data_IF_140695837877
#
_entry.id   IF_140695837877
#
_cell.length_a   1.000
_cell.length_b   1.000
_cell.length_c   1.000
_cell.angle_alpha   90.00
_cell.angle_beta   90.00
_cell.angle_gamma   90.00
#
_symmetry.space_group_name_H-M   'P 1'
#
loop_
_entity.id
_entity.type
_entity.pdbx_description
1 polymer ?
#
# COMPACT_ATOMS: atom_id res chain seq x y z
N UNK A 1 -12.09 -15.93 13.88
CA UNK A 1 -12.39 -16.50 14.78
C UNK A 1 -12.29 -18.25 14.57
N UNK A 2 -11.75 -19.03 15.21
CA UNK A 2 -11.38 -20.62 14.96
C UNK A 2 -13.46 -21.25 15.06
N UNK A 3 -13.85 -20.48 15.82
CA UNK A 3 -15.44 -20.90 15.94
C UNK A 3 -16.09 -20.70 14.79
N UNK A 4 -16.20 -19.78 14.11
CA UNK A 4 -16.89 -18.57 13.13
C UNK A 4 -16.80 -20.00 12.06
N UNK A 5 -17.84 -19.60 11.23
CA UNK A 5 -18.18 -20.86 10.07
C UNK A 5 -16.20 -19.87 8.98
N UNK A 6 -16.46 -20.94 8.19
CA UNK A 6 -15.27 -21.08 6.96
C UNK A 6 -15.55 -20.07 6.31
N UNK A 7 -16.58 -19.34 5.75
CA UNK A 7 -16.79 -18.74 4.72
C UNK A 7 -17.26 -16.93 5.60
N UNK A 8 -16.85 -16.99 6.98
CA UNK A 8 -16.67 -15.78 7.69
C UNK A 8 -15.54 -14.97 7.40
N UNK A 9 -15.12 -13.82 7.46
CA UNK A 9 -13.88 -13.07 7.29
C UNK A 9 -14.05 -12.27 7.84
N UNK A 10 -13.22 -11.84 8.49
CA UNK A 10 -12.72 -10.59 9.88
C UNK A 10 -12.11 -10.04 9.14
N UNK A 11 -12.54 -8.63 8.77
CA UNK A 11 -11.41 -7.52 8.30
C UNK A 11 -11.61 -6.55 9.26
N UNK A 12 -10.27 -5.82 9.40
CA UNK A 12 -10.08 -4.65 10.45
C UNK A 12 -9.39 -3.59 8.73
N UNK A 13 -10.59 -3.02 8.69
CA UNK A 13 -10.40 -2.08 7.70
C UNK A 13 -10.52 -0.80 7.87
N UNK A 14 -9.71 0.27 7.67
CA UNK A 14 -9.89 1.74 7.94
C UNK A 14 -10.44 1.59 6.83
N UNK A 15 -11.75 2.07 6.33
CA UNK A 15 -12.70 2.17 6.56
C UNK A 15 -12.78 3.05 5.00
N UNK A 16 -12.07 3.72 4.06
CA UNK A 16 -12.65 4.26 2.63
C UNK A 16 -11.42 3.52 1.70
N UNK A 17 -12.09 2.88 1.16
CA UNK A 17 -11.83 2.58 -0.52
C UNK A 17 -11.84 3.82 -1.08
N UNK A 18 -10.94 3.78 -1.99
CA UNK A 18 -10.72 4.85 -2.89
C UNK A 18 -10.75 4.48 -4.48
N UNK A 19 -11.18 4.72 -5.46
CA UNK A 19 -11.24 4.19 -6.91
C UNK A 19 -11.76 5.43 -7.28
N UNK A 20 -10.67 5.31 -8.85
CA UNK A 20 -10.66 6.25 -9.80
C UNK A 20 -11.90 6.31 -10.86
N UNK A 21 -12.38 6.88 -11.53
CA UNK A 21 -13.08 6.83 -12.90
C UNK A 21 -12.67 6.00 -13.63
N UNK A 22 -14.25 5.39 -14.01
CA UNK A 22 -13.71 4.47 -15.33
C UNK A 22 -13.75 5.65 -16.98
N UNK A 23 -12.58 5.08 -18.06
CA UNK A 23 -12.89 5.62 -19.26
C UNK A 23 -14.03 5.99 -19.61
N UNK A 24 -15.13 5.08 -19.44
CA UNK A 24 -16.41 5.15 -19.76
C UNK A 24 -16.90 5.96 -18.38
N UNK A 25 -18.20 6.79 -18.64
CA UNK A 25 -18.78 7.20 -18.06
C UNK A 25 -20.32 7.07 -17.22
N UNK A 26 -20.51 5.68 -18.07
CA UNK A 26 -21.83 4.74 -17.38
C UNK A 26 -20.83 3.60 -16.52
N UNK A 27 -19.91 3.33 -16.65
CA UNK A 27 -19.20 2.54 -15.44
C UNK A 27 -18.87 3.24 -14.48
N UNK A 28 -18.38 4.81 -14.53
CA UNK A 28 -18.00 5.16 -13.70
C UNK A 28 -19.72 5.64 -13.08
N UNK A 29 -20.57 6.04 -13.87
CA UNK A 29 -21.94 6.41 -13.04
C UNK A 29 -22.40 4.59 -12.10
N UNK A 30 -21.74 3.56 -12.50
CA UNK A 30 -22.35 2.70 -11.65
C UNK A 30 -21.67 2.71 -10.43
N UNK A 31 -20.47 2.95 -10.38
CA UNK A 31 -19.21 3.18 -8.97
C UNK A 31 -19.52 4.14 -8.20
N UNK A 32 -20.46 5.36 -8.85
CA UNK A 32 -20.23 6.19 -7.73
C UNK A 32 -22.24 5.50 -7.18
N UNK A 33 -23.20 4.68 -8.18
CA UNK A 33 -24.19 4.21 -7.18
C UNK A 33 -24.04 3.62 -6.14
N UNK A 34 -23.31 2.77 -6.62
CA UNK A 34 -22.32 1.37 -5.39
C UNK A 34 -21.77 2.41 -4.19
N UNK A 35 -20.83 3.56 -4.64
CA UNK A 35 -21.03 4.52 -3.22
C UNK A 35 -21.88 4.95 -2.78
N UNK A 36 -22.60 5.61 -3.55
CA UNK A 36 -24.12 6.12 -2.71
C UNK A 36 -24.63 4.95 -1.72
N UNK A 37 -25.22 3.67 -2.61
CA UNK A 37 -25.38 3.04 -1.56
C UNK A 37 -24.98 2.10 -0.17
N UNK A 38 -23.51 2.38 -0.12
CA UNK A 38 -22.60 1.76 0.62
C UNK A 38 -22.82 2.76 2.10
N UNK A 39 -22.85 3.87 1.39
CA UNK A 39 -23.25 5.22 2.05
C UNK A 39 -24.62 5.24 3.19
N UNK A 40 -25.63 4.58 2.28
CA UNK A 40 -26.74 4.92 2.46
C UNK A 40 -27.19 3.52 3.83
N UNK A 41 -26.90 2.39 3.60
CA UNK A 41 -26.65 1.00 3.70
C UNK A 41 -26.93 1.26 5.63
N UNK A 42 -26.95 0.35 6.60
CA UNK A 42 -27.06 0.59 7.78
C UNK A 42 -27.32 -0.71 8.15
N UNK A 43 -26.78 -1.27 9.66
CA UNK A 43 -26.69 -2.29 9.80
C UNK A 43 -27.47 -2.76 10.81
N UNK A 44 -29.05 -3.15 11.18
CA UNK A 44 -29.72 -3.39 12.23
C UNK A 44 -29.02 -4.41 13.46
N UNK A 45 -29.04 -3.77 14.29
CA UNK A 45 -28.73 -4.58 15.75
C UNK A 45 -30.38 -4.21 17.23
N UNK A 46 -29.80 -4.99 17.72
CA UNK A 46 -30.92 -4.98 18.89
C UNK A 46 -30.81 -3.20 19.88
N UNK A 47 -30.14 -2.46 19.54
CA UNK A 47 -30.08 -1.07 20.07
C UNK A 47 -30.23 -0.05 18.75
N UNK A 48 -30.79 -0.29 17.74
CA UNK A 48 -31.29 0.63 16.87
C UNK A 48 -30.12 0.23 15.34
N UNK A 49 -30.31 1.09 14.72
CA UNK A 49 -29.35 0.73 13.35
C UNK A 49 -27.94 1.86 13.39
N UNK A 50 -26.89 0.60 13.08
CA UNK A 50 -25.72 1.22 13.02
C UNK A 50 -24.97 1.78 11.43
N UNK A 51 -24.27 3.05 11.37
CA UNK A 51 -23.75 3.41 9.91
C UNK A 51 -22.52 2.17 10.09
N UNK A 52 -22.78 2.09 8.96
CA UNK A 52 -21.27 1.14 8.35
C UNK A 52 -19.95 1.94 8.12
N UNK A 53 -18.96 1.36 9.14
CA UNK A 53 -17.81 2.48 8.85
C UNK A 53 -17.03 2.21 8.21
N UNK A 54 -17.83 2.14 6.69
CA UNK A 54 -17.31 1.48 5.30
C UNK A 54 -17.48 2.93 4.38
N UNK A 55 -17.08 3.31 3.77
CA UNK A 55 -16.83 4.38 2.46
C UNK A 55 -16.25 3.81 0.91
N UNK A 56 -16.77 3.84 0.18
CA UNK A 56 -16.22 4.34 -0.68
C UNK A 56 -16.10 5.54 -1.86
N UNK A 57 -15.20 6.16 -2.48
CA UNK A 57 -14.80 7.66 -2.77
C UNK A 57 -14.47 7.23 -3.85
N UNK A 58 -15.29 7.63 -5.13
CA UNK A 58 -14.79 7.79 -6.28
C UNK A 58 -14.35 8.95 -6.91
N UNK A 59 -12.64 9.59 -7.78
CA UNK A 59 -12.12 10.13 -7.82
C UNK A 59 -12.51 10.72 -9.12
N UNK A 60 -12.20 11.89 -9.73
CA UNK A 60 -12.28 11.92 -11.26
C UNK A 60 -10.83 11.54 -11.87
N UNK A 61 -9.47 11.57 -10.94
CA UNK A 61 -8.27 11.48 -11.05
C UNK A 61 -7.69 9.88 -11.04
N UNK A 62 -7.46 9.60 -11.78
CA UNK A 62 -6.18 7.74 -11.35
C UNK A 62 -5.58 8.40 -10.53
N UNK A 63 -5.01 9.03 -10.16
CA UNK A 63 -3.58 9.50 -9.39
C UNK A 63 -4.03 9.78 -7.90
N UNK A 64 -5.15 10.14 -7.80
CA UNK A 64 -5.58 10.01 -6.07
C UNK A 64 -5.92 8.73 -5.64
N UNK A 65 -6.08 7.23 -5.95
CA UNK A 65 -6.08 6.25 -5.87
C UNK A 65 -4.54 6.22 -5.73
N UNK A 66 -3.44 6.51 -6.41
CA UNK A 66 -2.45 6.05 -6.89
C UNK A 66 -1.15 7.14 -5.85
N UNK A 67 -1.79 8.06 -5.23
CA UNK A 67 -1.40 8.69 -3.94
C UNK A 67 -0.67 8.32 -2.90
N UNK A 68 -0.61 6.92 -2.75
CA UNK A 68 0.08 6.23 -2.11
C UNK A 68 1.35 5.99 -2.36
N UNK A 69 1.42 5.37 -3.40
CA UNK A 69 2.99 5.31 -3.72
C UNK A 69 4.23 6.04 -3.09
N UNK A 70 4.06 7.81 -2.84
CA UNK A 70 5.20 8.04 -2.10
C UNK A 70 5.13 7.45 -0.83
N UNK A 71 4.14 7.19 -0.29
CA UNK A 71 4.47 6.72 1.16
C UNK A 71 4.37 5.38 1.36
N UNK A 72 4.02 4.36 0.27
CA UNK A 72 5.04 3.28 0.40
C UNK A 72 6.46 2.75 -0.28
N UNK A 73 7.05 3.97 -0.88
CA UNK A 73 8.57 3.95 -1.27
C UNK A 73 8.96 5.04 0.36
N UNK A 74 8.62 5.48 0.74
CA UNK A 74 9.13 6.30 1.65
C UNK A 74 9.08 5.74 3.34
N UNK A 75 8.36 4.90 3.57
CA UNK A 75 8.35 3.79 4.60
C UNK A 75 7.62 2.62 4.59
N UNK A 76 6.81 2.31 3.83
CA UNK A 76 6.19 1.00 3.95
C UNK A 76 7.42 -0.18 3.15
N UNK A 77 8.15 0.00 2.49
CA UNK A 77 8.78 -0.94 1.90
C UNK A 77 9.90 -0.60 2.35
N UNK A 78 10.50 0.14 3.30
CA UNK A 78 11.74 0.38 3.73
C UNK A 78 12.03 0.00 5.26
N UNK A 79 10.50 -0.81 5.60
CA UNK A 79 10.43 -1.39 6.94
C UNK A 79 11.13 -3.10 6.34
N UNK A 80 12.04 -2.98 5.52
CA UNK A 80 11.99 -4.35 5.09
C UNK A 80 13.81 -4.25 4.92
N UNK A 81 14.66 -4.49 6.02
CA UNK A 81 15.53 -4.55 6.31
C UNK A 81 16.86 -5.78 5.67
N UNK A 82 18.08 -6.17 5.39
CA UNK A 82 18.34 -7.18 4.76
C UNK A 82 18.31 -8.37 5.51
N UNK A 83 17.98 -8.36 6.79
CA UNK A 83 17.61 -9.43 7.33
C UNK A 83 17.09 -8.98 8.80
N UNK A 84 16.01 -8.25 8.89
CA UNK A 84 14.87 -7.79 9.79
C UNK A 84 13.94 -7.14 9.11
N UNK A 85 13.26 -6.36 9.94
CA UNK A 85 11.97 -5.95 9.84
C UNK A 85 11.86 -4.73 10.92
N UNK A 86 11.58 -3.34 10.65
CA UNK A 86 11.63 -2.01 11.25
C UNK A 86 9.70 -1.57 11.35
N UNK A 87 9.51 -0.75 12.15
CA UNK A 87 8.30 -0.40 12.22
C UNK A 87 7.92 1.02 11.29
N UNK A 88 6.98 1.26 10.87
CA UNK A 88 6.43 2.29 9.64
C UNK A 88 7.64 3.82 10.05
N UNK A 89 6.81 4.20 11.43
CA UNK A 89 7.68 4.77 12.45
C UNK A 89 9.67 5.35 12.39
N UNK A 90 9.65 4.13 12.71
CA UNK A 90 11.48 3.97 12.42
C UNK A 90 11.60 4.20 11.41
N UNK A 91 10.82 3.60 10.46
CA UNK A 91 11.49 3.78 8.54
C UNK A 91 11.35 4.91 7.99
N UNK A 92 10.13 5.74 8.80
CA UNK A 92 10.28 7.55 8.27
C UNK A 92 10.78 8.25 9.45
N UNK A 93 10.68 7.95 10.45
CA UNK A 93 11.57 9.16 11.50
C UNK A 93 12.98 8.87 12.00
N UNK A 94 13.77 7.75 11.50
CA UNK A 94 14.68 7.87 11.64
C UNK A 94 15.83 8.17 10.88
N UNK A 95 15.36 8.56 9.74
CA UNK A 95 16.06 9.26 9.00
C UNK A 95 14.71 10.22 7.81
N UNK A 96 14.29 11.68 8.91
CA UNK A 96 13.21 12.13 8.34
C UNK A 96 13.52 12.83 7.06
N UNK A 97 14.79 14.03 7.05
CA UNK A 97 15.49 14.45 5.54
C UNK A 97 15.20 13.27 4.48
N UNK A 98 15.94 11.78 4.68
CA UNK A 98 15.87 11.20 3.44
C UNK A 98 14.82 10.80 3.22
N UNK A 99 13.73 10.54 4.08
CA UNK A 99 12.39 10.40 3.78
C UNK A 99 11.61 11.18 2.98
N UNK A 100 11.80 12.22 3.36
CA UNK A 100 11.11 13.55 2.77
C UNK A 100 11.60 13.58 1.22
N UNK A 101 13.08 12.92 1.29
CA UNK A 101 13.63 13.37 -0.28
C UNK A 101 13.16 11.96 -1.06
N UNK A 102 12.92 11.12 -0.80
CA UNK A 102 12.22 9.99 -1.47
C UNK A 102 10.80 10.14 -1.59
N UNK A 103 9.91 10.50 -0.39
CA UNK A 103 8.79 11.03 -1.08
C UNK A 103 8.29 11.82 -2.18
N UNK A 104 9.63 13.33 -2.15
CA UNK A 104 8.95 13.80 -2.79
C UNK A 104 9.75 13.81 -4.77
N UNK A 105 10.67 12.94 -4.45
CA UNK A 105 11.00 12.42 -5.79
C UNK A 105 10.14 11.48 -6.21
N UNK A 106 9.31 10.69 -5.84
CA UNK A 106 7.91 9.94 -6.24
C UNK A 106 6.85 10.79 -6.46
N UNK A 107 6.98 12.14 -5.69
CA UNK A 107 5.49 12.81 -5.92
C UNK A 107 6.07 13.48 -7.47
N UNK A 108 7.70 13.72 -7.42
CA UNK A 108 7.96 14.34 -8.85
C UNK A 108 7.60 13.36 -9.96
N UNK A 109 7.63 12.34 -10.05
CA UNK A 109 7.46 11.51 -10.72
C UNK A 109 5.77 11.35 -11.12
N UNK A 110 5.26 11.17 -10.38
CA UNK A 110 3.42 10.92 -10.40
C UNK A 110 3.26 12.37 -10.93
N UNK A 111 3.81 13.55 -10.87
CA UNK A 111 3.61 14.87 -11.76
C UNK A 111 3.93 14.93 -12.79
N UNK A 112 5.21 13.99 -13.12
CA UNK A 112 5.18 14.27 -14.72
C UNK A 112 4.56 13.06 -15.20
N UNK A 113 3.80 12.31 -14.86
CA UNK A 113 2.91 11.18 -15.12
C UNK A 113 1.56 12.09 -15.54
N UNK A 114 1.30 13.16 -14.85
CA UNK A 114 0.20 13.88 -15.08
C UNK A 114 -0.58 14.29 -14.18
N UNK A 115 -0.25 13.14 -12.74
CA UNK A 115 -1.01 14.38 -11.51
C UNK A 115 -0.61 15.67 -11.64
N UNK A 116 -2.08 16.30 -10.48
CA UNK A 116 -1.93 17.10 -10.30
C UNK A 116 -1.37 16.93 -8.57
N UNK A 117 -0.71 18.32 -8.21
CA UNK A 117 -0.53 18.20 -6.93
C UNK A 117 -1.21 17.97 -5.96
N UNK A 118 -2.68 18.39 -5.74
CA UNK A 118 -4.26 18.48 -5.42
C UNK A 118 -4.36 16.98 -4.93
N UNK A 119 -3.81 16.24 -5.86
CA UNK A 119 -4.48 14.78 -5.75
C UNK A 119 -3.36 13.90 -5.10
N UNK A 120 -2.31 14.50 -4.61
CA UNK A 120 -1.14 14.07 -3.47
C UNK A 120 -0.84 14.15 -2.40
N UNK A 121 -0.80 13.67 -1.12
CA UNK A 121 -0.45 13.85 0.13
C UNK A 121 0.44 14.79 0.36
N UNK A 122 0.31 15.52 0.78
CA UNK A 122 1.73 16.19 1.46
C UNK A 122 2.39 15.49 2.46
N UNK A 123 3.92 15.64 2.34
CA UNK A 123 4.87 14.73 3.04
C UNK A 123 4.58 14.71 4.53
N UNK A 124 4.36 16.68 4.97
CA UNK A 124 4.06 16.64 6.80
C UNK A 124 2.63 15.78 7.34
N UNK A 125 1.69 15.26 6.32
CA UNK A 125 0.48 15.14 6.72
C UNK A 125 0.86 13.49 7.01
N UNK A 126 1.35 12.88 5.79
CA UNK A 126 2.19 11.49 6.23
C UNK A 126 3.06 11.06 7.16
N UNK A 127 4.12 12.14 6.93
CA UNK A 127 4.86 11.94 8.58
C UNK A 127 4.27 12.10 10.10
N UNK A 128 3.26 13.24 10.12
CA UNK A 128 2.53 12.85 11.19
C UNK A 128 1.68 11.96 11.83
N UNK A 129 1.36 10.94 10.42
CA UNK A 129 0.52 10.21 10.52
C UNK A 129 1.79 8.93 11.01
N UNK A 130 2.48 8.36 10.32
CA UNK A 130 3.99 7.67 10.51
C UNK A 130 3.97 7.33 12.39
N UNK A 131 3.99 8.75 12.52
CA UNK A 131 4.43 8.75 14.55
C UNK A 131 3.16 7.74 15.00
N UNK A 132 2.27 7.19 14.80
CA UNK A 132 1.48 6.31 15.38
C UNK A 132 1.57 4.97 14.67
N UNK A 133 1.85 4.80 14.00
CA UNK A 133 2.43 3.39 13.21
C UNK A 133 3.56 2.76 13.79
N UNK A 134 3.37 2.13 14.93
CA UNK A 134 4.24 1.57 15.77
C UNK A 134 5.12 0.03 15.36
N UNK A 135 3.95 -0.67 13.88
CA UNK A 135 4.02 -1.77 13.59
C UNK A 135 4.51 -1.99 12.67
N UNK A 136 5.53 -2.86 11.96
CA UNK A 136 5.65 -2.82 10.08
C UNK A 136 4.97 -2.66 9.12
N UNK A 137 5.16 -2.62 8.13
CA UNK A 137 4.03 -2.72 6.83
C UNK A 137 3.67 -4.19 7.09
N UNK A 138 2.30 -4.35 6.33
CA UNK A 138 2.05 -5.55 5.81
C UNK A 138 2.70 -6.60 4.89
N UNK A 139 3.63 -5.77 3.91
CA UNK A 139 4.45 -6.20 3.05
C UNK A 139 5.95 -6.56 3.37
N UNK A 140 6.43 -5.68 4.90
CA UNK A 140 7.95 -6.13 5.53
C UNK A 140 6.97 -7.70 6.53
N UNK A 141 6.13 -8.01 7.05
CA UNK A 141 5.25 -8.58 8.41
C UNK A 141 5.24 -9.82 7.18
N UNK A 142 4.94 -9.51 5.60
CA UNK A 142 4.68 -10.96 4.82
C UNK A 142 5.99 -11.71 4.76
N UNK A 143 6.71 -10.65 4.09
CA UNK A 143 8.23 -11.02 4.06
C UNK A 143 9.09 -11.77 5.06
N UNK A 144 8.39 -11.38 6.08
CA UNK A 144 9.24 -11.92 7.46
C UNK A 144 8.68 -13.33 7.79
N UNK A 145 7.22 -13.20 7.25
CA UNK A 145 6.65 -15.06 7.77
C UNK A 145 6.92 -15.44 6.53
N UNK A 146 7.97 -15.24 5.69
CA UNK A 146 8.65 -16.22 4.67
C UNK A 146 7.68 -16.26 3.21
N UNK A 147 6.80 -15.39 3.00
CA UNK A 147 5.70 -15.42 2.19
C UNK A 147 6.57 -14.83 0.59
N UNK A 148 6.66 -16.00 -0.46
CA UNK A 148 7.34 -15.80 -0.97
C UNK A 148 7.43 -14.60 -2.54
N UNK A 149 5.73 -14.32 -2.27
CA UNK A 149 5.43 -13.22 -3.41
C UNK A 149 4.49 -11.91 -2.74
N UNK A 150 5.33 -10.61 -2.91
CA UNK A 150 3.79 -9.81 -2.48
C UNK A 150 3.94 -8.85 -3.62
N UNK A 151 2.91 -7.90 -3.27
CA UNK A 151 2.85 -6.86 -4.40
C UNK A 151 4.05 -5.93 -4.48
N UNK A 152 4.52 -5.53 -5.46
CA UNK A 152 5.60 -5.08 -5.50
C UNK A 152 5.55 -3.80 -6.59
N UNK A 153 4.57 -2.72 -5.82
CA UNK A 153 5.02 -1.34 -6.23
C UNK A 153 6.19 -0.93 -6.08
N UNK A 154 7.08 -1.20 -5.62
CA UNK A 154 8.85 -0.35 -5.93
C UNK A 154 9.43 -0.67 -7.29
N UNK A 155 9.23 -1.83 -7.28
CA UNK A 155 9.45 -2.13 -9.04
C UNK A 155 8.54 -1.05 -10.11
N UNK A 156 7.51 -1.27 -9.63
CA UNK A 156 6.68 -0.72 -10.65
C UNK A 156 7.00 1.31 -10.78
N UNK A 157 7.20 1.61 -9.40
CA UNK A 157 7.70 2.76 -9.47
C UNK A 157 9.12 3.02 -9.74
N UNK A 158 10.09 2.17 -10.07
CA UNK A 158 11.38 1.54 -10.59
C UNK A 158 11.21 2.05 -11.63
N UNK A 159 10.03 0.92 -12.32
CA UNK A 159 10.15 0.68 -14.22
C UNK A 159 9.78 2.12 -14.75
N UNK A 160 8.81 2.42 -14.17
CA UNK A 160 8.27 3.94 -14.88
C UNK A 160 9.10 5.01 -14.71
N UNK A 161 9.73 5.18 -13.31
CA UNK A 161 11.11 6.46 -13.46
C UNK A 161 12.12 6.05 -14.38
N UNK A 162 12.63 4.50 -14.73
CA UNK A 162 13.34 4.53 -16.04
C UNK A 162 13.04 4.58 -17.27
N UNK A 163 11.83 4.38 -17.60
CA UNK A 163 11.15 4.94 -18.89
C UNK A 163 11.26 6.07 -19.11
N UNK A 164 11.07 7.06 -18.18
CA UNK A 164 11.79 8.80 -17.95
C UNK A 164 13.10 8.95 -18.20
N UNK A 165 13.96 7.65 -17.76
CA UNK A 165 15.39 8.23 -17.24
C UNK A 165 15.63 8.57 -15.95
N UNK A 166 14.91 8.46 -15.59
CA UNK A 166 14.97 8.94 -14.29
C UNK A 166 15.65 7.92 -13.06
N UNK A 167 16.21 8.14 -12.13
CA UNK A 167 16.88 7.17 -11.60
C UNK A 167 17.31 7.33 -9.83
N UNK A 168 16.93 6.80 -9.13
CA UNK A 168 16.97 7.51 -7.43
C UNK A 168 17.96 6.21 -7.10
N UNK A 169 18.92 6.46 -6.47
CA UNK A 169 19.87 5.37 -5.46
C UNK A 169 19.34 4.28 -4.42
N UNK A 170 18.81 5.54 -4.21
CA UNK A 170 17.20 4.48 -2.08
C UNK A 170 16.65 3.86 -2.81
N UNK A 171 15.93 4.56 -4.40
CA UNK A 171 14.93 3.23 -4.58
C UNK A 171 15.24 1.93 -5.49
N UNK A 172 16.47 2.32 -5.79
CA UNK A 172 17.00 0.73 -6.50
C UNK A 172 17.49 -0.06 -4.96
N UNK A 173 18.08 0.79 -3.96
CA UNK A 173 18.26 -0.05 -2.88
C UNK A 173 17.34 -0.95 -2.47
N UNK A 174 15.88 -0.37 -2.07
CA UNK A 174 15.06 -0.58 -2.04
C UNK A 174 14.31 -1.73 -2.42
N UNK A 175 14.49 -1.74 -4.08
CA UNK A 175 13.92 -2.90 -4.94
C UNK A 175 14.95 -3.77 -4.38
N UNK A 176 16.29 -4.22 -4.68
CA UNK A 176 16.95 -4.92 -4.36
C UNK A 176 17.34 -5.42 -3.41
N UNK A 177 16.69 -4.71 -1.67
CA UNK A 177 16.72 -5.03 -0.85
C UNK A 177 15.47 -6.38 -0.71
N UNK A 178 14.15 -5.77 -1.15
CA UNK A 178 13.13 -6.39 -1.39
C UNK A 178 13.39 -8.08 -2.63
N UNK A 179 13.48 -7.85 -2.91
CA UNK A 179 14.31 -9.12 -4.33
C UNK A 179 15.07 -10.12 -3.36
N UNK A 180 16.00 -9.79 -2.57
CA UNK A 180 17.18 -10.19 -2.22
C UNK A 180 16.27 -11.10 -0.90
N UNK A 181 14.95 -10.71 -0.20
CA UNK A 181 14.66 -11.15 0.39
C UNK A 181 13.35 -12.41 0.38
N UNK A 182 12.91 -11.78 -1.14
CA UNK A 182 11.79 -12.84 -1.72
C UNK A 182 12.34 -13.57 -2.37
N UNK A 183 13.64 -13.66 -2.81
CA UNK A 183 14.26 -14.57 -3.06
C UNK A 183 14.89 -15.88 -2.56
N UNK A 184 15.10 -15.72 -1.46
CA UNK A 184 15.47 -16.07 -0.20
C UNK A 184 14.17 -16.95 0.32
N UNK A 185 13.39 -16.27 0.31
CA UNK A 185 11.58 -17.05 1.00
C UNK A 185 11.40 -17.72 -0.38
N UNK A 186 11.46 -17.59 -1.63
CA UNK A 186 11.45 -18.66 -2.43
C UNK A 186 12.16 -20.16 -2.42
N UNK A 187 13.78 -19.95 -2.26
CA UNK A 187 14.16 -20.75 -2.24
C UNK A 187 14.16 -21.77 -1.06
N UNK A 188 13.91 -21.30 0.16
CA UNK A 188 13.67 -21.74 1.10
C UNK A 188 12.03 -22.83 1.22
N UNK A 189 11.29 -22.41 0.40
CA UNK A 189 10.21 -22.93 0.12
C UNK A 189 9.85 -24.35 -0.71
N UNK A 190 10.89 -23.74 -2.24
CA UNK A 190 11.02 -24.91 -2.78
C UNK A 190 12.12 -25.89 -2.31
N UNK A 191 13.24 -25.57 -1.41
CA UNK A 191 13.37 -26.87 -0.63
C UNK A 191 12.38 -27.39 0.15
N UNK A 192 11.50 -26.90 0.72
CA UNK A 192 10.81 -27.72 1.60
C UNK A 192 9.42 -28.50 0.91
N UNK A 193 9.18 -28.17 -0.43
CA UNK A 193 8.33 -28.49 -1.11
C UNK A 193 9.01 -29.81 -1.95
N UNK A 194 10.29 -30.03 -1.92
CA UNK A 194 10.98 -31.32 -2.42
C UNK A 194 11.13 -32.10 -1.32
N UNK A 195 11.01 -32.03 0.12
CA UNK A 195 11.88 -32.79 1.45
C UNK A 195 10.22 -33.45 1.76
N UNK A 196 8.89 -32.42 1.77
CA UNK A 196 8.13 -33.09 0.91
C UNK A 196 7.25 -34.11 -0.13
N UNK A 197 8.09 -34.59 -0.86
CA UNK A 197 7.82 -34.88 -2.46
C UNK A 197 8.46 -36.11 -2.23
N UNK A 198 9.57 -36.21 -1.56
CA UNK A 198 10.28 -37.68 -1.16
C UNK A 198 9.85 -38.91 0.05
#
# INVERSE_FOLDING_TARGET
>A
PPEEALNVLQVRLPTNFKAAAFADDAHTAMLRGLAADIEAARFATSDGELELPVKLKVHDSVFVPLAKWSMLLAGNYRCIEPQSIRSIKEAVHGDLSASQAIYEWVVNLCLSLGAKRDDLVPFEKYANAALSLQSPSSAARAIDAGVPYIERVDQLVQTLAAQQQLHHPTINHIVSTVDQRLQSNQETNQAFSKQAAA
#
